data_IF_603648145299
#
_entry.id   IF_603648145299
#
_cell.length_a   1.000
_cell.length_b   1.000
_cell.length_c   1.000
_cell.angle_alpha   90.00
_cell.angle_beta   90.00
_cell.angle_gamma   90.00
#
_symmetry.space_group_name_H-M   'P 1'
#
loop_
_entity.id
_entity.type
_entity.pdbx_description
1 polymer ?
#
# COMPACT_ATOMS: atom_id res chain seq x y z
N UNK A 1 -13.30 -18.51 -54.57
CA UNK A 1 -12.29 -18.01 -54.79
C UNK A 1 -13.02 -16.35 -54.33
N UNK A 2 -12.65 -15.52 -53.59
CA UNK A 2 -13.28 -14.65 -52.70
C UNK A 2 -12.18 -13.48 -52.80
N UNK A 3 -12.58 -12.56 -54.11
CA UNK A 3 -11.84 -11.42 -54.27
C UNK A 3 -12.54 -10.34 -53.52
N UNK A 4 -11.43 -9.28 -52.90
CA UNK A 4 -11.76 -8.38 -51.82
C UNK A 4 -11.53 -7.57 -52.76
N UNK A 5 -12.43 -6.30 -53.28
CA UNK A 5 -11.81 -5.16 -53.95
C UNK A 5 -11.49 -4.44 -53.00
N UNK A 6 -10.21 -3.60 -52.71
CA UNK A 6 -9.96 -2.84 -51.59
C UNK A 6 -10.59 -1.50 -52.70
N UNK A 7 -11.26 -0.71 -52.15
CA UNK A 7 -11.44 0.72 -52.44
C UNK A 7 -10.88 1.49 -51.86
N UNK A 8 -10.23 2.47 -52.20
CA UNK A 8 -9.22 3.72 -51.94
C UNK A 8 -8.10 3.56 -51.50
N UNK A 9 -7.11 4.55 -52.27
CA UNK A 9 -5.55 4.32 -52.44
C UNK A 9 -5.34 4.93 -51.01
N UNK A 10 -6.01 5.27 -50.07
CA UNK A 10 -6.08 5.38 -48.31
C UNK A 10 -5.72 4.21 -47.76
N UNK A 11 -6.25 3.10 -48.05
CA UNK A 11 -6.01 1.90 -47.30
C UNK A 11 -4.20 1.55 -47.52
N UNK A 12 -3.93 1.38 -48.84
CA UNK A 12 -2.58 0.80 -48.81
C UNK A 12 -1.68 1.79 -48.24
N UNK A 13 -2.09 3.01 -48.16
CA UNK A 13 -0.51 3.59 -47.10
C UNK A 13 -0.96 3.05 -45.75
N UNK A 14 -2.36 2.92 -45.15
CA UNK A 14 -2.09 2.42 -43.78
C UNK A 14 -1.40 0.76 -43.96
N UNK A 15 -1.69 0.25 -44.85
CA UNK A 15 -0.67 -1.48 -45.03
C UNK A 15 0.51 -1.27 -44.83
N UNK A 16 1.12 -0.66 -45.91
CA UNK A 16 2.71 0.08 -45.90
C UNK A 16 3.04 0.37 -44.66
N UNK A 17 2.21 1.00 -43.81
CA UNK A 17 2.81 1.93 -42.27
C UNK A 17 2.93 0.58 -41.23
N UNK A 18 1.47 0.28 -41.52
CA UNK A 18 1.80 -1.27 -40.45
C UNK A 18 3.25 -2.30 -40.63
N UNK A 19 3.33 -2.81 -41.94
CA UNK A 19 4.14 -3.49 -42.56
C UNK A 19 5.52 -2.76 -42.25
N UNK A 20 5.73 -1.68 -42.15
CA UNK A 20 6.72 -1.06 -41.92
C UNK A 20 7.21 -0.72 -40.45
N UNK A 21 6.35 -0.41 -39.92
CA UNK A 21 6.27 -0.14 -37.92
C UNK A 21 6.47 -2.07 -37.78
N UNK A 22 5.89 -2.72 -38.29
CA UNK A 22 6.35 -4.56 -37.94
C UNK A 22 8.06 -4.27 -38.36
N UNK A 23 8.30 -4.15 -39.11
CA UNK A 23 9.80 -4.35 -39.86
C UNK A 23 10.37 -3.79 -39.33
N UNK A 24 10.52 -2.49 -38.50
CA UNK A 24 11.61 -1.46 -37.58
C UNK A 24 11.27 -1.94 -36.10
N UNK A 25 9.93 -2.63 -35.76
CA UNK A 25 9.87 -3.41 -34.77
C UNK A 25 10.73 -4.55 -34.22
N UNK A 26 11.11 -5.43 -35.74
CA UNK A 26 11.88 -6.47 -35.93
C UNK A 26 13.11 -5.98 -36.09
N UNK A 27 13.50 -4.59 -36.61
CA UNK A 27 14.79 -4.61 -36.54
C UNK A 27 15.33 -4.19 -35.09
N UNK A 28 14.37 -3.57 -34.39
CA UNK A 28 15.09 -2.69 -32.98
C UNK A 28 15.23 -3.94 -32.06
N UNK A 29 14.07 -4.95 -32.25
CA UNK A 29 14.17 -5.84 -31.30
C UNK A 29 15.63 -6.84 -31.33
N UNK A 30 15.92 -6.65 -32.27
CA UNK A 30 17.36 -7.47 -33.00
C UNK A 30 18.91 -7.13 -32.69
N UNK A 31 18.43 -6.10 -32.13
CA UNK A 31 19.52 -5.19 -31.92
C UNK A 31 20.51 -5.00 -31.05
N UNK A 32 19.88 -5.57 -29.60
CA UNK A 32 20.51 -5.45 -28.82
C UNK A 32 20.87 -6.93 -28.77
N UNK A 33 22.01 -7.87 -28.97
CA UNK A 33 22.27 -9.20 -28.90
C UNK A 33 23.25 -8.60 -27.43
N UNK A 34 22.86 -8.97 -26.50
CA UNK A 34 24.15 -9.28 -25.60
C UNK A 34 24.80 -10.60 -25.70
N UNK A 35 26.14 -9.71 -25.69
CA UNK A 35 27.24 -10.77 -26.13
C UNK A 35 27.14 -11.91 -25.34
N UNK A 36 28.08 -12.90 -25.67
CA UNK A 36 28.11 -14.37 -25.03
C UNK A 36 28.09 -14.61 -23.88
N UNK A 37 27.42 -15.51 -22.87
CA UNK A 37 27.65 -16.64 -22.07
C UNK A 37 26.50 -17.59 -21.48
N UNK A 38 27.03 -18.29 -21.76
CA UNK A 38 26.53 -19.75 -21.29
C UNK A 38 24.87 -20.53 -21.79
N UNK A 39 24.95 -22.07 -22.87
CA UNK A 39 23.68 -22.11 -23.65
C UNK A 39 22.54 -22.96 -22.55
N UNK A 40 22.31 -21.81 -21.23
CA UNK A 40 20.77 -22.27 -20.94
C UNK A 40 20.01 -21.09 -21.65
N UNK A 41 19.12 -21.64 -22.58
CA UNK A 41 18.08 -20.70 -23.05
C UNK A 41 16.92 -20.91 -22.17
N UNK A 42 16.40 -19.74 -20.97
CA UNK A 42 15.69 -19.94 -19.89
C UNK A 42 14.20 -19.45 -21.24
N UNK A 43 13.65 -20.62 -21.37
CA UNK A 43 12.58 -20.74 -22.38
C UNK A 43 11.84 -20.17 -21.50
N UNK A 44 10.95 -19.41 -21.89
CA UNK A 44 9.69 -18.26 -21.30
C UNK A 44 8.53 -19.62 -20.72
N UNK A 45 8.38 -19.55 -19.46
CA UNK A 45 7.23 -20.49 -18.66
C UNK A 45 5.99 -20.47 -19.61
N UNK A 46 5.19 -21.57 -19.96
CA UNK A 46 3.89 -21.42 -20.14
C UNK A 46 2.59 -20.61 -19.21
N UNK A 47 2.22 -19.56 -20.04
CA UNK A 47 1.14 -18.75 -18.80
C UNK A 47 0.21 -19.65 -17.97
N UNK A 48 -0.20 -20.66 -18.16
CA UNK A 48 -1.48 -21.27 -17.40
C UNK A 48 -0.11 -21.95 -15.76
N UNK A 49 1.07 -22.28 -16.23
CA UNK A 49 2.23 -22.48 -15.12
C UNK A 49 2.08 -21.46 -14.44
N UNK A 50 2.52 -20.56 -14.93
CA UNK A 50 2.90 -19.14 -14.18
C UNK A 50 1.61 -18.46 -13.71
N UNK A 51 0.05 -18.86 -14.07
CA UNK A 51 -0.84 -18.00 -13.21
C UNK A 51 -1.07 -19.49 -12.18
N UNK A 52 -0.90 -20.94 -12.31
CA UNK A 52 -1.26 -21.50 -11.25
C UNK A 52 -0.47 -21.94 -9.97
N UNK A 53 1.34 -21.36 -10.67
CA UNK A 53 2.42 -20.88 -9.70
C UNK A 53 1.52 -19.92 -8.88
N UNK A 54 1.52 -18.30 -9.29
CA UNK A 54 1.18 -16.93 -8.73
C UNK A 54 -0.02 -17.43 -7.70
N UNK A 55 -1.26 -18.33 -7.80
CA UNK A 55 -1.81 -18.42 -7.25
C UNK A 55 -1.70 -19.53 -5.70
N UNK A 56 -0.84 -20.46 -6.26
CA UNK A 56 -0.51 -21.22 -5.56
C UNK A 56 0.76 -20.56 -4.29
N UNK A 57 0.79 -19.65 -4.23
CA UNK A 57 2.00 -18.44 -3.49
C UNK A 57 0.54 -18.03 -2.53
N UNK A 58 -0.60 -18.07 -2.58
CA UNK A 58 -1.62 -17.48 -1.48
C UNK A 58 -2.15 -18.74 -1.03
N UNK A 59 -1.84 -19.96 -1.68
CA UNK A 59 -2.99 -20.74 -0.72
C UNK A 59 -2.63 -21.08 1.03
N UNK A 60 -1.31 -20.77 1.04
CA UNK A 60 -0.87 -20.82 2.45
C UNK A 60 -1.22 -19.04 3.38
N UNK A 61 -1.92 -18.30 2.76
CA UNK A 61 -2.20 -17.06 3.38
C UNK A 61 -3.59 -17.30 4.75
N UNK A 62 -2.69 -16.52 5.99
CA UNK A 62 -3.41 -16.75 6.88
C UNK A 62 -3.90 -15.09 7.42
N UNK A 63 -3.88 -13.95 6.67
CA UNK A 63 -4.05 -12.85 7.51
C UNK A 63 -4.25 -11.87 6.49
N UNK A 64 -5.50 -11.07 6.09
CA UNK A 64 -5.26 -9.67 5.61
C UNK A 64 -5.21 -8.78 6.57
N UNK A 65 -4.03 -7.98 5.97
CA UNK A 65 -3.75 -6.25 6.72
C UNK A 65 -3.98 -5.04 6.49
N UNK A 66 -5.18 -4.21 6.61
CA UNK A 66 -5.06 -3.09 6.58
C UNK A 66 -4.45 -2.32 7.31
N UNK A 67 -3.76 -0.82 7.10
CA UNK A 67 -3.44 -0.20 7.49
C UNK A 67 -4.67 1.09 8.07
N UNK A 68 -4.28 1.42 9.10
CA UNK A 68 -5.56 2.30 9.74
C UNK A 68 -4.73 4.04 10.35
N UNK A 69 -5.29 4.97 10.65
CA UNK A 69 -4.23 5.84 11.52
C UNK A 69 -4.31 7.39 10.55
N UNK A 70 -3.44 8.16 10.20
CA UNK A 70 -3.05 9.25 9.74
C UNK A 70 -2.07 9.17 8.83
N UNK A 71 -2.31 9.93 7.38
CA UNK A 71 -1.79 9.86 6.35
C UNK A 71 -0.35 10.61 6.79
N UNK A 72 0.58 9.73 6.85
CA UNK A 72 2.10 10.26 7.36
C UNK A 72 3.40 9.02 6.58
N UNK A 73 4.52 9.62 6.63
CA UNK A 73 5.59 8.99 5.82
C UNK A 73 5.67 8.06 6.68
N UNK A 74 5.51 7.61 7.79
CA UNK A 74 6.40 6.39 8.77
C UNK A 74 5.46 5.00 8.69
N UNK A 75 4.04 5.26 8.21
CA UNK A 75 3.10 4.77 7.95
C UNK A 75 3.29 3.72 6.50
N UNK A 76 4.02 4.43 5.65
CA UNK A 76 4.60 3.93 4.12
C UNK A 76 6.03 3.35 4.53
N UNK A 77 6.85 3.97 5.24
CA UNK A 77 8.19 3.18 5.77
C UNK A 77 7.62 1.88 6.45
N UNK A 78 6.91 1.92 7.43
CA UNK A 78 6.45 0.42 8.29
C UNK A 78 5.75 -0.27 7.30
N UNK A 79 4.71 -0.09 6.40
CA UNK A 79 4.84 -0.90 5.21
C UNK A 79 6.07 -1.42 4.19
N UNK A 80 6.64 -0.64 3.69
CA UNK A 80 8.23 -1.10 3.07
C UNK A 80 8.89 -2.21 4.05
N UNK A 81 9.02 -1.97 5.18
CA UNK A 81 9.57 -2.80 6.15
C UNK A 81 9.29 -3.88 6.29
N UNK A 82 7.60 -4.25 6.61
CA UNK A 82 6.76 -5.02 6.40
C UNK A 82 6.97 -6.16 5.08
N UNK A 83 6.86 -5.44 3.86
CA UNK A 83 7.07 -5.70 2.31
C UNK A 83 8.53 -6.57 2.18
N UNK A 84 9.45 -5.91 3.19
CA UNK A 84 10.93 -6.97 3.19
C UNK A 84 11.10 -7.72 3.93
N UNK A 85 9.65 -8.20 4.14
CA UNK A 85 9.54 -10.04 4.79
C UNK A 85 9.57 -10.88 3.55
N UNK A 86 9.85 -12.78 3.76
CA UNK A 86 9.70 -13.12 2.71
C UNK A 86 8.27 -13.50 2.55
N UNK A 87 7.21 -13.78 3.41
CA UNK A 87 5.94 -14.03 3.51
C UNK A 87 4.54 -13.28 3.85
N UNK A 88 5.21 -11.70 3.24
CA UNK A 88 4.41 -10.58 3.61
C UNK A 88 4.32 -9.85 2.27
N UNK A 89 3.20 -9.46 1.76
CA UNK A 89 3.19 -8.65 0.39
C UNK A 89 2.23 -7.43 0.82
N UNK A 90 2.84 -6.54 0.98
CA UNK A 90 1.83 -5.08 1.83
C UNK A 90 2.72 -3.98 0.65
N UNK A 91 1.76 -3.83 -0.53
CA UNK A 91 2.29 -2.62 -1.43
C UNK A 91 1.30 -1.50 -0.93
N UNK A 92 2.49 0.02 -1.29
CA UNK A 92 2.44 1.12 -0.65
C UNK A 92 1.04 1.51 -1.27
N UNK A 93 -0.17 2.05 -0.50
CA UNK A 93 -0.81 2.69 -1.23
C UNK A 93 -1.77 2.61 -2.21
N UNK A 94 -2.31 1.05 -2.23
CA UNK A 94 -3.54 0.45 -2.91
C UNK A 94 -4.52 1.32 -2.80
N UNK A 95 -5.36 1.62 -1.45
CA UNK A 95 -6.54 2.07 -1.59
C UNK A 95 -7.24 0.84 -1.99
N UNK A 96 -7.52 -0.40 -1.42
CA UNK A 96 -8.48 -1.41 -0.90
C UNK A 96 -9.85 -0.56 -1.42
N UNK A 97 -10.08 0.37 -0.34
CA UNK A 97 -11.38 0.90 -0.04
C UNK A 97 -12.01 1.69 -1.27
N UNK A 98 -11.12 2.68 -2.20
CA UNK A 98 -11.12 3.45 -3.13
C UNK A 98 -11.80 2.37 -4.20
N UNK A 99 -11.04 1.25 -4.82
CA UNK A 99 -11.18 0.27 -5.76
C UNK A 99 -12.16 -0.53 -5.75
N UNK A 100 -12.73 -0.49 -4.06
CA UNK A 100 -13.94 -2.00 -3.53
C UNK A 100 -14.94 -2.35 -4.79
N UNK A 101 -15.15 -0.83 -5.12
CA UNK A 101 -16.45 -0.96 -6.30
C UNK A 101 -15.91 -1.94 -7.49
N UNK A 102 -14.92 -2.03 -8.17
CA UNK A 102 -14.35 -3.06 -9.32
C UNK A 102 -14.42 -3.93 -8.59
N UNK A 103 -14.32 -4.52 -7.62
CA UNK A 103 -14.70 -5.84 -6.93
C UNK A 103 -15.83 -6.21 -6.80
N UNK A 104 -16.94 -5.58 -6.76
CA UNK A 104 -18.16 -5.80 -7.04
C UNK A 104 -18.54 -6.27 -8.76
N UNK A 105 -17.96 -5.98 -9.82
CA UNK A 105 -18.22 -6.50 -10.77
C UNK A 105 -18.90 -7.64 -10.72
N UNK A 106 -20.34 -7.83 -11.71
CA UNK A 106 -20.72 -9.25 -11.64
C UNK A 106 -20.50 -10.36 -12.06
N UNK A 107 -19.75 -10.24 -13.20
CA UNK A 107 -18.75 -11.09 -13.72
C UNK A 107 -17.78 -11.86 -13.03
N UNK A 108 -17.34 -11.07 -12.29
CA UNK A 108 -16.28 -11.24 -10.95
C UNK A 108 -16.82 -11.91 -10.15
N UNK A 109 -17.81 -11.32 -9.54
CA UNK A 109 -18.77 -12.18 -8.32
C UNK A 109 -18.97 -13.47 -8.83
N UNK A 110 -19.78 -13.80 -9.83
CA UNK A 110 -20.53 -14.70 -10.68
C UNK A 110 -18.64 -16.16 -10.84
N UNK A 111 -17.99 -15.71 -10.99
CA UNK A 111 -17.12 -16.49 -11.34
C UNK A 111 -16.24 -17.17 -9.85
N UNK A 112 -17.01 -16.23 -8.93
CA UNK A 112 -15.94 -16.61 -7.80
C UNK A 112 -14.31 -15.51 -7.23
N UNK A 113 -13.89 -14.64 -8.36
CA UNK A 113 -12.75 -14.23 -8.65
C UNK A 113 -12.44 -12.99 -8.28
N UNK A 114 -12.90 -12.69 -7.32
CA UNK A 114 -12.82 -11.34 -6.63
C UNK A 114 -11.57 -11.54 -5.67
N UNK A 115 -11.32 -12.50 -4.66
CA UNK A 115 -9.88 -12.04 -3.72
C UNK A 115 -8.90 -12.70 -4.82
N UNK A 116 -8.89 -13.23 -5.82
CA UNK A 116 -7.46 -13.75 -6.64
C UNK A 116 -7.37 -12.67 -7.24
N UNK A 117 -8.13 -11.49 -7.78
CA UNK A 117 -8.06 -10.62 -8.69
C UNK A 117 -7.49 -9.30 -7.56
N UNK A 118 -8.00 -9.26 -6.33
CA UNK A 118 -7.09 -8.53 -5.52
C UNK A 118 -6.45 -8.70 -4.92
N UNK A 119 -5.87 -10.38 -4.63
CA UNK A 119 -4.04 -10.52 -4.38
C UNK A 119 -3.48 -10.24 -5.37
N UNK A 120 -3.82 -10.78 -6.63
CA UNK A 120 -2.75 -10.31 -7.55
C UNK A 120 -2.23 -8.78 -8.19
N UNK A 121 -3.24 -8.11 -8.17
CA UNK A 121 -3.41 -6.22 -8.39
C UNK A 121 -2.42 -6.34 -7.37
N UNK A 122 -2.30 -6.58 -5.68
CA UNK A 122 -1.90 -6.19 -4.39
C UNK A 122 -0.16 -6.82 -4.52
N UNK A 123 -0.06 -7.87 -4.84
CA UNK A 123 1.51 -8.75 -5.33
C UNK A 123 2.41 -7.80 -6.47
N UNK A 124 1.54 -7.66 -7.77
CA UNK A 124 1.57 -6.59 -8.66
C UNK A 124 1.91 -5.91 -8.55
N UNK A 125 1.31 -4.76 -7.80
CA UNK A 125 1.71 -3.31 -7.19
C UNK A 125 3.19 -3.37 -6.31
N UNK A 126 3.18 -4.37 -5.33
CA UNK A 126 4.45 -4.50 -4.98
C UNK A 126 5.59 -4.62 -5.39
N UNK A 127 5.84 -5.59 -6.46
CA UNK A 127 6.80 -5.86 -7.28
C UNK A 127 6.97 -5.00 -8.17
N UNK A 128 5.73 -4.10 -8.24
CA UNK A 128 6.22 -2.93 -9.54
C UNK A 128 7.30 -1.86 -9.14
N UNK A 129 6.57 -1.64 -7.63
CA UNK A 129 7.03 0.01 -6.59
C UNK A 129 8.48 -0.55 -6.20
N UNK A 130 9.13 -2.00 -6.40
CA UNK A 130 10.25 -2.30 -5.90
C UNK A 130 11.34 -2.32 -7.41
N UNK A 131 10.58 -2.72 -8.55
CA UNK A 131 11.04 -3.01 -9.39
C UNK A 131 11.84 -1.37 -9.85
N UNK A 132 10.78 -0.45 -9.98
CA UNK A 132 10.79 0.88 -10.32
C UNK A 132 10.99 2.06 -9.42
N UNK A 133 10.70 2.08 -8.23
CA UNK A 133 10.94 2.79 -7.15
C UNK A 133 10.62 4.12 -7.25
N UNK A 134 8.99 4.19 -7.70
CA UNK A 134 8.53 5.56 -8.84
C UNK A 134 8.65 6.17 -9.07
N UNK A 135 10.08 5.65 -9.80
CA UNK A 135 10.66 6.78 -11.19
C UNK A 135 10.17 6.18 -12.51
N UNK A 136 9.15 5.25 -12.39
CA UNK A 136 8.43 4.76 -14.09
C UNK A 136 6.69 6.00 -13.23
N UNK A 137 6.27 6.01 -14.33
CA UNK A 137 5.07 6.48 -14.40
C UNK A 137 4.29 5.03 -14.30
N UNK A 138 3.11 4.87 -13.00
CA UNK A 138 2.25 3.79 -13.07
C UNK A 138 1.64 3.22 -14.99
N UNK A 139 1.69 2.41 -15.46
CA UNK A 139 1.36 2.05 -16.81
C UNK A 139 0.01 2.09 -16.80
N UNK A 140 -0.24 2.94 -18.46
CA UNK A 140 -1.82 3.28 -18.42
C UNK A 140 -2.78 2.33 -18.21
N UNK A 141 -2.44 0.87 -18.20
CA UNK A 141 -3.29 0.13 -18.35
C UNK A 141 -4.01 -0.08 -16.61
N UNK A 142 -3.48 0.81 -15.88
CA UNK A 142 -3.73 0.53 -14.18
C UNK A 142 -4.89 1.22 -13.93
N UNK A 143 -5.54 1.65 -15.13
CA UNK A 143 -7.15 2.59 -14.20
C UNK A 143 -8.21 2.55 -13.30
N UNK A 144 -7.11 1.68 -13.07
CA UNK A 144 -8.13 0.41 -12.06
C UNK A 144 -8.16 1.58 -10.37
N UNK A 145 -6.75 2.58 -10.49
CA UNK A 145 -6.22 2.63 -9.03
C UNK A 145 -7.12 4.72 -9.06
N UNK A 146 -8.33 4.51 -7.78
CA UNK A 146 -8.06 6.01 -7.39
C UNK A 146 -7.70 6.86 -7.10
N UNK A 147 -6.41 6.23 -6.21
CA UNK A 147 -5.24 6.75 -5.54
C UNK A 147 -4.27 7.86 -6.17
N UNK A 148 -4.91 9.12 -6.50
CA UNK A 148 -3.71 10.06 -7.01
C UNK A 148 -2.81 10.34 -6.98
N UNK A 149 -1.78 9.69 -5.64
CA UNK A 149 -0.66 9.47 -5.01
C UNK A 149 0.33 9.95 -5.89
N UNK A 150 0.67 11.43 -6.23
CA UNK A 150 1.44 12.18 -6.64
C UNK A 150 2.57 11.83 -5.92
N UNK A 151 3.07 11.80 -5.10
CA UNK A 151 3.71 11.67 -4.01
C UNK A 151 4.70 10.44 -3.25
N UNK A 152 3.84 9.48 -3.48
CA UNK A 152 4.07 8.02 -2.79
C UNK A 152 5.54 7.65 -2.38
N UNK A 153 5.96 7.95 -0.73
CA UNK A 153 7.74 8.20 -0.60
C UNK A 153 7.57 6.31 -0.62
N UNK A 154 8.27 6.22 -1.94
CA UNK A 154 8.94 4.83 -1.80
C UNK A 154 9.81 4.47 -1.02
N UNK A 155 10.16 3.57 -0.05
CA UNK A 155 11.14 3.84 0.93
C UNK A 155 12.14 2.10 0.54
N UNK A 156 13.39 2.42 -0.48
CA UNK A 156 13.72 1.47 -1.12
C UNK A 156 14.39 -0.09 0.01
N UNK A 157 14.81 -0.91 0.38
CA UNK A 157 15.08 -1.56 1.31
C UNK A 157 16.06 -2.48 0.73
N UNK A 158 17.19 -1.98 0.94
CA UNK A 158 18.57 -2.92 0.16
C UNK A 158 18.51 -4.47 0.70
N UNK A 159 19.03 -5.57 -0.34
CA UNK A 159 19.08 -6.56 -0.39
C UNK A 159 17.51 -7.45 0.25
N UNK A 160 16.57 -6.98 0.20
CA UNK A 160 15.36 -7.51 1.13
C UNK A 160 14.90 -8.31 -0.25
N UNK A 161 13.64 -8.79 0.71
CA UNK A 161 12.23 -9.43 -0.17
C UNK A 161 10.93 -8.87 -0.56
N UNK A 162 11.47 -7.59 -0.53
CA UNK A 162 10.43 -6.24 -1.11
C UNK A 162 10.38 -6.54 -2.41
N UNK A 163 8.98 -6.40 -3.12
CA UNK A 163 8.29 -6.90 -3.86
C UNK A 163 9.13 -8.07 -4.20
N UNK A 164 9.15 -9.26 -3.49
CA UNK A 164 9.15 -10.65 -3.97
C UNK A 164 9.05 -11.24 -2.90
N UNK A 165 9.11 -12.93 -3.13
CA UNK A 165 8.86 -13.59 -1.70
C UNK A 165 9.48 -14.99 -2.10
N UNK A 166 9.78 -15.75 -0.80
CA UNK A 166 9.97 -17.29 -0.90
C UNK A 166 9.25 -18.39 -1.40
N UNK A 167 7.92 -17.99 -2.33
CA UNK A 167 6.97 -18.53 -3.10
C UNK A 167 6.41 -18.83 -2.16
N UNK A 168 5.79 -18.69 -0.87
CA UNK A 168 4.98 -19.06 0.09
C UNK A 168 4.37 -17.59 0.90
N UNK A 169 3.44 -16.85 0.47
CA UNK A 169 2.91 -15.35 1.26
C UNK A 169 1.94 -16.18 2.78
N UNK A 170 2.00 -15.42 3.72
CA UNK A 170 1.55 -16.15 4.59
C UNK A 170 0.33 -14.42 5.01
N UNK A 171 1.10 -13.17 4.95
CA UNK A 171 0.07 -12.05 4.73
C UNK A 171 0.38 -11.13 3.82
N UNK A 172 -0.89 -10.66 3.38
CA UNK A 172 -1.02 -9.48 2.21
C UNK A 172 -2.06 -8.48 2.47
N UNK A 173 -1.52 -7.45 2.49
CA UNK A 173 -2.60 -5.99 2.71
C UNK A 173 -2.57 -5.11 1.89
N UNK A 174 -2.68 -3.68 2.44
CA UNK A 174 -2.63 -2.56 2.16
C UNK A 174 -2.05 -1.38 2.95
N UNK A 175 -1.07 -0.25 2.34
CA UNK A 175 -0.66 0.91 3.68
C UNK A 175 -1.50 1.87 3.61
N UNK A 176 -2.69 1.96 2.76
CA UNK A 176 -3.51 3.11 2.69
C UNK A 176 -4.26 3.79 3.92
N UNK A 177 -3.68 3.73 4.93
CA UNK A 177 -3.76 4.48 6.32
C UNK A 177 -4.80 5.65 6.44
N UNK A 178 -4.08 6.46 5.79
CA UNK A 178 -5.06 7.72 5.79
C UNK A 178 -6.19 7.85 4.89
N UNK A 179 -5.98 6.95 3.83
CA UNK A 179 -7.08 7.20 2.51
C UNK A 179 -8.18 6.00 3.40
N UNK A 180 -7.73 5.07 3.76
CA UNK A 180 -8.87 4.07 4.49
C UNK A 180 -9.78 4.67 5.75
N UNK A 181 -8.50 5.12 6.60
CA UNK A 181 -9.84 5.90 8.07
C UNK A 181 -10.10 6.92 7.19
N UNK A 182 -9.71 8.28 6.47
CA UNK A 182 -11.08 9.23 5.45
C UNK A 182 -12.13 8.70 5.07
N UNK A 183 -12.19 7.76 4.11
CA UNK A 183 -13.16 7.21 3.24
C UNK A 183 -14.61 6.74 4.37
N UNK A 184 -13.85 5.81 5.98
CA UNK A 184 -14.97 5.51 6.61
C UNK A 184 -15.02 6.48 7.73
N UNK A 185 -14.45 7.42 7.63
CA UNK A 185 -15.23 8.95 8.45
C UNK A 185 -15.84 9.28 7.08
N UNK A 186 -15.71 9.57 6.21
CA UNK A 186 -16.46 9.91 5.07
C UNK A 186 -18.02 9.27 5.35
N UNK A 187 -17.76 7.93 5.07
CA UNK A 187 -19.17 7.29 4.84
C UNK A 187 -20.01 7.34 6.30
N UNK A 188 -19.54 8.06 7.29
CA UNK A 188 -20.03 8.71 8.46
C UNK A 188 -19.99 7.01 9.43
N UNK A 189 -18.81 6.61 9.26
CA UNK A 189 -18.59 5.33 9.86
C UNK A 189 -19.35 4.29 9.91
N UNK A 190 -19.57 3.99 8.47
CA UNK A 190 -20.48 2.57 8.06
C UNK A 190 -19.17 2.08 7.75
N UNK A 191 -18.86 1.02 8.65
CA UNK A 191 -18.23 -0.21 8.34
C UNK A 191 -18.79 -1.54 7.34
N UNK A 192 -19.49 -1.62 6.74
CA UNK A 192 -20.40 -2.76 5.90
C UNK A 192 -19.13 -3.27 4.92
N UNK A 193 -18.23 -2.27 4.40
CA UNK A 193 -17.58 -2.87 3.24
C UNK A 193 -16.43 -3.12 3.61
N UNK A 194 -15.87 -3.36 5.54
CA UNK A 194 -14.84 -4.49 5.59
C UNK A 194 -15.63 -5.46 5.83
N UNK A 195 -16.88 -5.35 6.31
CA UNK A 195 -17.92 -6.91 6.35
C UNK A 195 -17.53 -7.74 5.15
N UNK A 196 -17.95 -6.59 4.00
CA UNK A 196 -18.03 -7.44 2.89
C UNK A 196 -16.74 -7.94 2.10
N UNK A 197 -15.54 -7.01 2.68
CA UNK A 197 -14.29 -6.73 2.12
C UNK A 197 -13.94 -8.61 3.16
N UNK A 198 -14.08 -9.13 4.21
CA UNK A 198 -13.50 -10.13 4.65
C UNK A 198 -14.91 -11.27 4.30
N UNK A 199 -15.92 -10.76 4.02
CA UNK A 199 -16.37 -12.10 3.18
C UNK A 199 -15.66 -12.71 2.10
N UNK A 200 -15.79 -12.07 1.12
CA UNK A 200 -14.87 -11.82 -0.04
C UNK A 200 -13.58 -12.49 0.07
N UNK A 201 -12.72 -11.97 0.89
CA UNK A 201 -11.24 -12.48 1.12
C UNK A 201 -11.28 -13.81 2.06
N UNK A 202 -12.27 -13.92 2.89
CA UNK A 202 -12.12 -15.59 3.52
C UNK A 202 -11.08 -15.60 4.36
N UNK A 203 -10.48 -14.82 4.87
CA UNK A 203 -9.14 -14.68 5.71
C UNK A 203 -9.59 -13.58 6.63
N UNK A 204 -8.45 -14.11 8.13
CA UNK A 204 -8.95 -13.34 8.82
C UNK A 204 -8.28 -11.92 8.77
N UNK A 205 -9.41 -10.69 8.83
CA UNK A 205 -8.76 -9.33 8.46
C UNK A 205 -8.34 -8.56 10.07
N UNK A 206 -6.84 -8.04 9.64
CA UNK A 206 -6.39 -7.19 10.82
C UNK A 206 -6.04 -6.00 10.54
N UNK A 207 -5.76 -5.07 11.38
CA UNK A 207 -5.35 -3.76 11.64
C UNK A 207 -3.87 -3.78 12.03
N UNK A 208 -3.55 -2.49 11.43
CA UNK A 208 -2.41 -1.75 11.98
C UNK A 208 -2.44 -0.60 12.31
N UNK A 209 -2.79 -0.02 13.61
CA UNK A 209 -3.23 1.51 14.03
C UNK A 209 -1.94 2.19 14.10
N UNK A 210 -1.18 2.70 13.48
CA UNK A 210 -0.16 3.77 13.23
C UNK A 210 -0.52 4.99 13.88
N UNK A 211 -0.18 5.07 15.49
CA UNK A 211 -0.49 6.17 16.27
C UNK A 211 0.73 7.45 15.91
N UNK A 212 0.94 8.40 15.58
CA UNK A 212 1.61 9.39 15.88
C UNK A 212 0.54 10.79 16.95
N UNK A 213 1.82 11.25 17.25
CA UNK A 213 1.18 12.70 17.96
C UNK A 213 0.23 13.87 16.92
N UNK A 214 -0.84 13.60 17.52
CA UNK A 214 -1.79 14.56 17.19
C UNK A 214 -1.23 15.82 16.38
N UNK A 215 -0.25 16.45 17.34
CA UNK A 215 0.06 17.73 17.12
C UNK A 215 1.05 17.94 15.94
N UNK A 216 1.61 16.95 15.49
CA UNK A 216 2.62 16.89 14.17
C UNK A 216 1.45 16.50 13.33
N UNK A 217 0.67 15.47 13.21
CA UNK A 217 -0.28 15.13 12.26
C UNK A 217 -0.93 16.66 11.97
N UNK A 218 -1.62 17.05 12.93
CA UNK A 218 -2.16 18.80 12.57
C UNK A 218 -0.95 19.62 11.76
N UNK A 219 -0.28 20.04 12.59
CA UNK A 219 0.97 20.52 11.63
C UNK A 219 1.65 20.07 10.18
N UNK A 220 1.69 18.78 10.25
CA UNK A 220 1.97 18.21 8.87
C UNK A 220 0.97 18.63 7.68
N UNK A 221 -0.47 18.58 8.32
CA UNK A 221 -1.43 18.59 7.19
C UNK A 221 -1.42 20.47 6.79
N UNK A 222 -0.79 21.33 8.01
CA UNK A 222 -1.19 22.59 8.03
C UNK A 222 0.00 23.02 6.57
N UNK A 223 1.18 22.27 7.10
CA UNK A 223 2.34 22.32 6.42
C UNK A 223 2.11 22.17 4.95
N UNK A 224 1.62 21.13 4.71
CA UNK A 224 0.66 21.16 3.45
C UNK A 224 0.28 20.96 2.25
N UNK A 225 -0.71 21.83 3.31
CA UNK A 225 -1.45 23.17 2.95
C UNK A 225 -0.89 24.54 2.73
N UNK A 226 0.56 24.92 3.02
CA UNK A 226 0.98 26.13 3.00
C UNK A 226 0.30 26.60 3.69
N UNK A 227 -0.04 26.86 4.70
CA UNK A 227 -0.16 27.44 6.18
C UNK A 227 0.65 27.38 6.74
N UNK A 228 0.82 28.55 7.62
CA UNK A 228 2.21 28.30 9.42
C UNK A 228 1.26 28.61 10.56
N UNK A 229 -0.19 28.88 10.49
CA UNK A 229 -0.90 28.97 11.60
C UNK A 229 -2.09 27.93 11.95
N UNK A 230 -1.60 26.98 12.82
CA UNK A 230 -3.00 26.40 12.73
C UNK A 230 -4.74 26.94 13.03
N UNK A 231 -5.54 26.00 12.81
CA UNK A 231 -7.05 26.97 13.51
C UNK A 231 -7.24 25.32 13.76
N UNK A 232 -8.43 25.48 15.23
CA UNK A 232 -8.91 24.91 15.95
C UNK A 232 -10.12 23.50 14.87
N UNK A 233 -10.32 23.95 13.58
CA UNK A 233 -10.50 22.98 12.69
C UNK A 233 -10.06 22.08 11.83
N UNK A 234 -8.21 22.55 11.98
CA UNK A 234 -7.38 21.54 11.32
C UNK A 234 -7.53 20.35 12.61
N UNK A 235 -7.19 20.93 14.01
CA UNK A 235 -7.56 19.66 14.93
C UNK A 235 -9.29 18.79 15.04
N UNK A 236 -9.90 19.78 14.83
CA UNK A 236 -11.30 19.15 14.95
C UNK A 236 -11.04 17.86 13.87
N UNK A 237 -10.58 18.03 12.21
CA UNK A 237 -10.63 17.12 11.09
C UNK A 237 -9.65 16.13 11.69
N UNK A 238 -8.35 16.30 12.28
CA UNK A 238 -7.93 15.00 12.60
C UNK A 238 -8.62 14.13 13.58
N UNK A 239 -9.05 14.67 14.58
CA UNK A 239 -9.95 14.58 15.77
C UNK A 239 -11.39 13.45 15.14
N UNK A 240 -11.99 13.56 13.86
CA UNK A 240 -12.56 12.83 13.19
C UNK A 240 -12.11 11.50 13.22
N UNK A 241 -10.55 11.41 12.69
CA UNK A 241 -9.63 10.43 12.14
C UNK A 241 -9.52 10.06 13.09
N UNK A 242 -9.04 10.70 14.49
CA UNK A 242 -8.94 9.95 15.68
C UNK A 242 -10.30 9.23 16.32
N UNK A 243 -11.47 9.39 16.20
CA UNK A 243 -12.51 8.75 16.53
C UNK A 243 -12.72 7.56 15.79
N UNK A 244 -12.87 7.88 14.81
CA UNK A 244 -13.11 6.18 13.64
C UNK A 244 -12.32 5.32 13.52
N UNK A 245 -10.90 5.72 14.14
CA UNK A 245 -10.02 4.77 14.66
C UNK A 245 -10.33 3.69 15.76
N UNK A 246 -10.86 4.69 16.92
CA UNK A 246 -11.10 4.19 18.03
C UNK A 246 -12.79 3.52 17.87
N UNK A 247 -13.21 3.45 17.17
CA UNK A 247 -15.22 2.73 16.93
C UNK A 247 -14.23 1.81 16.42
N UNK A 248 -13.18 1.47 15.56
CA UNK A 248 -12.89 0.33 14.57
C UNK A 248 -12.05 -0.35 15.55
N UNK A 249 -11.16 -0.22 16.50
CA UNK A 249 -10.60 -0.62 18.08
C UNK A 249 -11.49 -1.34 18.63
N UNK A 250 -12.86 -0.62 18.93
CA UNK A 250 -13.89 -0.99 19.52
C UNK A 250 -14.70 -2.33 18.76
N UNK A 251 -14.92 -2.05 17.56
CA UNK A 251 -16.01 -3.10 16.51
C UNK A 251 -14.68 -4.52 16.55
N UNK A 252 -13.32 -4.30 16.46
CA UNK A 252 -12.28 -5.60 15.96
C UNK A 252 -11.22 -5.68 16.93
N UNK A 253 -11.46 -5.38 18.37
CA UNK A 253 -11.04 -5.37 19.10
C UNK A 253 -9.70 -6.09 19.22
N UNK A 254 -9.05 -7.48 19.56
CA UNK A 254 -7.87 -8.00 18.99
C UNK A 254 -7.37 -7.94 17.73
N UNK A 255 -8.09 -8.10 16.81
CA UNK A 255 -8.05 -7.29 15.54
C UNK A 255 -7.05 -6.37 15.29
N UNK A 256 -7.23 -5.61 15.98
CA UNK A 256 -6.60 -3.68 15.92
C UNK A 256 -5.40 -4.34 16.82
N UNK A 257 -4.14 -3.62 16.31
CA UNK A 257 -2.71 -3.51 16.93
C UNK A 257 -2.69 -1.92 16.92
N UNK A 258 -2.35 -1.60 18.46
CA UNK A 258 -1.68 0.00 18.02
C UNK A 258 -0.09 0.24 18.16
N UNK A 259 0.47 0.84 17.21
CA UNK A 259 2.08 0.71 17.07
C UNK A 259 2.34 2.62 17.39
N UNK A 260 2.88 3.10 18.53
CA UNK A 260 3.07 3.92 18.34
C UNK A 260 4.25 4.63 17.53
N UNK A 261 4.25 5.53 16.78
CA UNK A 261 5.83 6.34 16.46
C UNK A 261 6.78 6.23 17.22
N UNK A 262 6.63 7.02 18.14
CA UNK A 262 7.94 6.92 19.34
C UNK A 262 8.55 5.51 19.45
N UNK A 263 7.39 4.70 20.29
CA UNK A 263 7.81 3.31 20.13
C UNK A 263 8.65 2.70 18.96
N UNK A 264 8.22 3.30 18.11
CA UNK A 264 8.89 1.99 16.52
C UNK A 264 10.10 3.06 16.24
N UNK A 265 10.22 4.04 16.33
CA UNK A 265 11.60 4.95 16.03
C UNK A 265 12.51 4.57 17.02
N UNK A 266 12.30 4.47 18.41
CA UNK A 266 12.78 4.06 19.91
C UNK A 266 13.59 2.49 19.95
N UNK A 267 12.57 2.21 19.68
CA UNK A 267 12.51 0.23 19.69
C UNK A 267 11.81 0.12 18.57
N UNK A 268 12.25 -0.06 17.57
CA UNK A 268 12.33 -0.99 16.55
C UNK A 268 12.57 -2.34 16.12
N UNK A 269 13.15 -2.82 17.49
CA UNK A 269 13.28 -4.52 16.91
C UNK A 269 11.96 -5.12 17.65
N UNK A 270 11.95 -4.16 19.04
CA UNK A 270 10.73 -4.57 19.88
C UNK A 270 9.35 -4.91 19.54
N UNK A 271 9.75 -3.67 18.37
CA UNK A 271 8.05 -3.17 17.95
C UNK A 271 7.95 -4.31 16.69
N UNK A 272 8.42 -4.71 15.79
CA UNK A 272 8.28 -5.24 14.78
C UNK A 272 8.42 -6.65 15.45
N UNK A 273 9.12 -7.43 16.49
CA UNK A 273 8.66 -8.60 17.15
C UNK A 273 7.21 -8.49 17.43
N UNK A 274 6.43 -7.48 17.98
CA UNK A 274 4.85 -7.89 18.35
C UNK A 274 4.49 -7.52 17.16
N UNK A 275 4.74 -6.72 15.95
CA UNK A 275 3.89 -6.63 14.62
C UNK A 275 4.27 -7.94 13.97
N UNK A 276 4.78 -9.26 13.79
CA UNK A 276 5.32 -10.14 13.74
C UNK A 276 4.30 -11.15 14.50
N UNK A 277 4.63 -11.29 15.53
CA UNK A 277 3.44 -12.20 16.22
C UNK A 277 2.21 -11.81 15.97
N UNK A 278 1.72 -10.64 16.00
CA UNK A 278 0.41 -10.16 16.14
C UNK A 278 -0.15 -10.70 14.55
N UNK A 279 0.74 -10.64 13.73
CA UNK A 279 0.21 -11.22 11.97
C UNK A 279 0.77 -12.47 12.05
N UNK A 280 1.46 -13.09 12.96
CA UNK A 280 1.45 -14.94 12.91
C UNK A 280 2.85 -14.98 12.21
N UNK A 281 3.75 -14.20 11.78
CA UNK A 281 5.07 -14.65 11.47
C UNK A 281 6.62 -14.75 11.81
N UNK A 282 7.07 -15.67 10.97
CA UNK A 282 8.28 -15.88 11.53
C UNK A 282 8.85 -14.71 11.74
N UNK A 283 9.62 -13.94 12.60
CA UNK A 283 10.73 -13.35 12.60
C UNK A 283 12.43 -13.94 12.93
N UNK A 284 13.30 -13.10 12.31
CA UNK A 284 14.37 -13.26 12.84
C UNK A 284 15.81 -11.93 12.25
N UNK A 285 16.84 -12.72 13.08
CA UNK A 285 17.78 -11.10 13.40
C UNK A 285 18.36 -10.30 12.52
N UNK A 286 18.48 -10.70 11.51
CA UNK A 286 18.97 -10.28 10.25
C UNK A 286 17.93 -9.58 9.65
N UNK A 287 16.54 -9.94 9.59
CA UNK A 287 15.74 -8.83 9.23
C UNK A 287 15.36 -7.61 10.38
N UNK A 288 15.68 -8.06 11.66
CA UNK A 288 15.29 -7.05 12.56
C UNK A 288 16.56 -6.05 12.73
N UNK A 289 17.56 -6.31 12.88
CA UNK A 289 18.19 -5.74 12.36
C UNK A 289 18.59 -4.26 11.19
N UNK A 290 18.14 -4.94 9.81
CA UNK A 290 17.95 -4.01 8.86
C UNK A 290 16.95 -3.18 9.29
N UNK A 291 16.12 -3.34 9.76
CA UNK A 291 14.81 -2.44 10.09
C UNK A 291 15.27 -1.11 11.37
N UNK A 292 16.22 -1.91 11.94
CA UNK A 292 16.70 -0.82 13.13
C UNK A 292 18.02 0.21 12.24
N UNK A 293 18.22 0.15 11.08
CA UNK A 293 19.47 0.99 10.20
C UNK A 293 18.26 1.87 9.56
N UNK A 294 17.22 2.07 9.35
CA UNK A 294 16.32 2.65 8.61
C UNK A 294 15.45 3.93 8.92
N UNK A 295 15.17 3.43 10.51
CA UNK A 295 14.22 4.51 10.92
C UNK A 295 14.86 5.27 12.33
N UNK A 296 16.45 5.26 11.88
CA UNK A 296 16.89 6.51 12.40
C UNK A 296 17.10 7.96 11.99
N UNK A 297 16.04 8.15 10.78
CA UNK A 297 16.22 8.60 10.00
C UNK A 297 15.00 10.00 10.07
N UNK A 298 14.37 9.37 10.49
CA UNK A 298 13.09 10.60 10.60
C UNK A 298 12.50 11.14 12.04
N UNK A 299 12.33 12.84 11.86
CA UNK A 299 12.32 13.87 12.32
C UNK A 299 10.28 14.28 12.89
N UNK A 300 9.97 13.71 14.34
CA UNK A 300 8.84 14.46 15.02
C UNK A 300 8.74 15.24 14.90
N UNK A 301 9.22 16.50 14.45
CA UNK A 301 9.02 18.14 15.16
C UNK A 301 8.17 18.86 14.24
N UNK A 302 7.29 18.73 13.45
CA UNK A 302 6.38 19.37 12.54
C UNK A 302 5.75 20.01 13.74
N UNK A 303 5.09 19.90 14.81
CA UNK A 303 4.42 20.84 16.06
C UNK A 303 5.31 22.17 15.76
N UNK A 304 6.57 21.99 16.26
CA UNK A 304 7.33 23.59 16.25
C UNK A 304 7.42 24.22 15.00
N UNK A 305 7.41 24.06 13.46
CA UNK A 305 6.99 24.42 12.47
C UNK A 305 6.19 25.16 12.34
N UNK A 306 5.02 25.38 13.17
CA UNK A 306 3.84 25.97 12.70
C UNK A 306 2.94 26.76 14.33
N UNK A 307 2.67 27.71 14.19
CA UNK A 307 1.99 28.61 15.31
C UNK A 307 0.64 28.21 16.18
N UNK A 308 1.10 28.51 16.99
CA UNK A 308 -0.08 27.46 18.04
C UNK A 308 -0.86 28.29 18.81
N UNK A 309 -2.15 28.65 18.67
CA UNK A 309 -2.66 29.70 20.17
C UNK A 309 -2.53 28.60 21.34
N UNK A 310 -2.36 29.24 22.48
CA UNK A 310 -2.67 28.19 23.89
C UNK A 310 -3.90 27.54 23.93
N UNK A 311 -4.91 28.23 23.49
CA UNK A 311 -6.57 27.85 23.20
C UNK A 311 -6.38 26.04 22.57
N UNK A 312 -6.24 26.45 21.19
CA UNK A 312 -5.79 25.33 20.30
C UNK A 312 -4.88 24.04 21.03
N UNK A 313 -3.96 24.31 21.89
CA UNK A 313 -3.15 23.61 22.46
C UNK A 313 -4.34 22.97 23.92
N UNK A 314 -4.54 23.43 24.51
CA UNK A 314 -5.40 23.40 25.44
C UNK A 314 -6.60 22.43 25.16
N UNK A 315 -7.24 22.66 23.77
CA UNK A 315 -8.42 21.72 23.34
C UNK A 315 -7.71 20.78 23.02
N UNK A 316 -6.35 20.46 22.04
CA UNK A 316 -6.13 19.20 21.58
C UNK A 316 -5.60 18.33 22.89
N UNK A 317 -5.20 18.85 23.75
CA UNK A 317 -4.70 18.02 25.21
C UNK A 317 -5.95 17.40 26.12
N UNK A 318 -7.00 18.50 25.56
CA UNK A 318 -8.64 17.47 25.96
C UNK A 318 -9.02 16.87 25.50
N UNK A 319 -8.97 16.63 24.23
CA UNK A 319 -9.45 15.94 23.34
C UNK A 319 -8.22 14.12 23.35
N UNK A 320 -7.25 15.03 23.46
CA UNK A 320 -6.49 13.38 23.41
C UNK A 320 -6.46 11.94 24.62
N UNK A 321 -7.03 12.75 26.29
CA UNK A 321 -7.24 12.13 27.14
C UNK A 321 -8.70 11.37 26.87
N UNK A 322 -9.49 11.29 26.01
CA UNK A 322 -10.60 10.65 25.72
C UNK A 322 -9.98 9.35 25.08
N UNK A 323 -8.69 9.39 24.69
CA UNK A 323 -8.57 7.76 23.86
C UNK A 323 -6.72 7.59 24.59
N UNK A 324 -7.46 6.16 24.98
CA UNK A 324 -6.30 5.65 25.42
C UNK A 324 -4.50 5.55 24.80
N UNK A 325 -4.49 4.88 23.75
CA UNK A 325 -3.61 5.15 22.38
C UNK A 325 -3.03 6.15 22.50
N UNK A 326 -3.65 7.61 22.72
CA UNK A 326 -2.83 9.05 22.79
C UNK A 326 -2.67 9.24 23.71
N UNK A 327 -2.59 9.00 25.29
CA UNK A 327 -1.90 9.21 26.42
C UNK A 327 -0.41 9.37 26.94
N UNK A 328 0.22 8.64 26.02
CA UNK A 328 1.98 8.72 25.99
C UNK A 328 1.99 9.85 25.22
N UNK A 329 1.55 10.83 24.35
CA UNK A 329 1.97 12.05 23.59
C UNK A 329 1.66 13.42 24.39
N UNK A 330 2.69 14.24 24.41
CA UNK A 330 2.17 15.85 25.06
C UNK A 330 2.84 16.70 23.55
N UNK A 331 2.64 17.70 23.83
CA UNK A 331 3.22 19.34 22.75
C UNK A 331 4.86 18.96 23.38
#
# INVERSE_FOLDING_TARGET
>A
MMTIRLCTPKCFVILLGITSLVLIARTNLYKESFGSDDGRSCKPEPLLDSIARVNGMFDDLKTFVMFIGYSQSVESHTGAILDAHPQIVIPQEYDVLGNWKMYQDKKLRDRGKQTHMLFFFLYYLSTFQAIFRNHANKPSQFWVWTSKVENAQHYPLSDSWQGTTNGKIKVIGDTSSGSTTRQLTMSQKNFTVLEDIQSVIGIPLKFLHIVTNPYDVIASNVIRESRSTVNINDAKDVFALVETNAELKKLYGDAVLDISMDQFINNPRETMIQICRFLQVTFYNSYLDKVKGELNKESTGARYQVIWTDEEKEWVAAEMKKYSFLNSFDF
#
